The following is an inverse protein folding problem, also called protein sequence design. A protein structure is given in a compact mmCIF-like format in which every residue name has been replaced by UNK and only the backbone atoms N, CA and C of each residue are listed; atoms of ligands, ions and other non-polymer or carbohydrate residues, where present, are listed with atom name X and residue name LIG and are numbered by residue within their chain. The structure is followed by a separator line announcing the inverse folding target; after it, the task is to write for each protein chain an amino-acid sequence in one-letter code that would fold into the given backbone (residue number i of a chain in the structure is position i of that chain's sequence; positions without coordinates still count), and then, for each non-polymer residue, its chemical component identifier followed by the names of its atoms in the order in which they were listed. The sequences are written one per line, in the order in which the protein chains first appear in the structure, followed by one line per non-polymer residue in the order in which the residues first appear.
data_IF_911376004519
#
_entry.id   IF_911376004519
#
_cell.length_a   1.000
_cell.length_b   1.000
_cell.length_c   1.000
_cell.angle_alpha   90.00
_cell.angle_beta   90.00
_cell.angle_gamma   90.00
#
_symmetry.space_group_name_H-M   'P 1'
#
loop_
_entity.id
_entity.type
_entity.pdbx_description
1 polymer ?
#
# COMPACT_ATOMS: atom_id res chain seq x y z
N UNK A 1 -21.58 15.65 -7.58
CA UNK A 1 -20.66 16.83 -6.62
C UNK A 1 -21.73 17.81 -5.65
N UNK A 2 -21.41 17.63 -4.61
CA UNK A 2 -21.80 19.23 -3.78
C UNK A 2 -20.87 20.21 -3.45
N UNK A 3 -21.25 21.24 -3.65
CA UNK A 3 -20.53 22.53 -2.98
C UNK A 3 -20.23 23.00 -1.50
N UNK A 4 -20.74 22.16 -0.39
CA UNK A 4 -20.21 22.55 1.01
C UNK A 4 -18.85 23.04 1.42
N UNK A 5 -18.63 24.31 1.78
CA UNK A 5 -18.17 24.77 1.97
C UNK A 5 -17.26 24.93 3.70
N UNK A 6 -15.85 25.28 3.90
CA UNK A 6 -15.88 25.80 5.66
C UNK A 6 -15.39 24.26 5.98
N UNK A 7 -15.57 24.98 7.76
CA UNK A 7 -14.86 23.23 8.70
C UNK A 7 -15.70 22.45 8.67
N UNK A 8 -15.29 21.08 8.54
CA UNK A 8 -16.13 20.14 9.28
C UNK A 8 -16.27 20.58 10.71
N UNK A 9 -17.58 20.39 10.70
CA UNK A 9 -17.80 20.68 12.81
C UNK A 9 -17.51 19.76 13.96
N UNK A 10 -17.35 19.99 14.88
CA UNK A 10 -16.41 19.13 15.67
C UNK A 10 -18.16 18.37 16.19
N UNK A 11 -18.91 19.18 16.24
CA UNK A 11 -20.35 18.64 16.60
C UNK A 11 -20.52 17.06 16.28
N UNK A 12 -20.44 16.66 15.06
CA UNK A 12 -20.21 15.35 13.82
C UNK A 12 -19.88 14.53 15.20
N UNK A 13 -18.91 14.54 16.19
CA UNK A 13 -18.74 13.27 16.95
C UNK A 13 -19.47 13.16 18.15
N UNK A 14 -20.56 14.08 18.12
CA UNK A 14 -21.54 13.72 19.10
C UNK A 14 -22.61 12.73 18.40
N UNK A 15 -22.54 12.10 17.15
CA UNK A 15 -23.64 11.84 16.75
C UNK A 15 -22.55 9.90 17.23
N UNK A 16 -22.91 9.98 18.05
CA UNK A 16 -22.43 7.91 18.60
C UNK A 16 -22.92 7.33 17.55
N UNK A 17 -24.05 6.95 16.79
CA UNK A 17 -24.80 5.77 16.44
C UNK A 17 -24.90 6.19 14.74
N UNK A 18 -24.09 7.50 14.27
CA UNK A 18 -23.61 8.08 12.57
C UNK A 18 -22.80 6.04 12.60
N UNK A 19 -23.40 5.37 11.50
CA UNK A 19 -23.08 4.61 10.74
C UNK A 19 -21.66 5.12 9.60
N UNK A 20 -22.81 5.78 8.93
CA UNK A 20 -22.02 6.03 7.27
C UNK A 20 -21.80 7.66 7.45
N UNK A 21 -20.50 8.03 7.06
CA UNK A 21 -20.63 9.36 6.64
C UNK A 21 -19.43 9.66 5.21
N UNK A 22 -20.60 9.94 4.42
CA UNK A 22 -20.26 10.42 3.28
C UNK A 22 -19.94 12.46 2.88
N UNK A 23 -18.82 12.58 2.78
CA UNK A 23 -18.38 14.04 2.58
C UNK A 23 -17.67 14.21 1.23
N UNK A 24 -17.03 13.36 0.48
CA UNK A 24 -16.66 13.28 -0.47
C UNK A 24 -17.32 14.72 -1.76
N UNK A 25 -16.52 14.95 -2.50
CA UNK A 25 -16.61 15.51 -3.83
C UNK A 25 -17.33 17.22 -3.24
N UNK A 26 -16.41 17.58 -2.26
CA UNK A 26 -16.63 18.93 -1.76
C UNK A 26 -15.73 19.96 -1.66
N UNK A 27 -15.91 21.08 -1.17
CA UNK A 27 -15.06 22.26 -1.25
C UNK A 27 -14.82 22.42 0.29
N UNK A 28 -14.87 21.36 1.50
CA UNK A 28 -14.61 21.82 2.60
C UNK A 28 -13.32 21.77 3.15
N UNK A 29 -12.57 22.36 3.45
CA UNK A 29 -11.49 22.81 4.52
C UNK A 29 -11.39 22.66 5.45
N UNK A 30 -9.98 22.95 6.67
CA UNK A 30 -9.07 23.16 7.48
C UNK A 30 -9.18 21.64 7.63
N UNK A 31 -8.83 21.02 9.31
CA UNK A 31 -8.59 20.30 9.69
C UNK A 31 -9.72 18.87 10.10
N UNK A 32 -9.46 17.73 9.96
CA UNK A 32 -10.37 16.73 10.12
C UNK A 32 -10.96 16.91 11.78
N UNK A 33 -11.65 17.17 12.41
CA UNK A 33 -11.69 17.26 14.13
C UNK A 33 -11.17 16.17 14.81
N UNK A 34 -10.49 15.90 15.87
CA UNK A 34 -10.09 14.78 16.61
C UNK A 34 -11.24 14.11 17.32
N UNK A 35 -12.33 14.96 17.02
CA UNK A 35 -13.85 14.46 17.77
C UNK A 35 -14.46 12.82 16.77
N UNK A 36 -14.06 13.29 15.49
CA UNK A 36 -14.13 12.08 14.89
C UNK A 36 -13.76 10.91 15.47
N UNK A 37 -13.17 10.59 16.15
CA UNK A 37 -12.79 9.60 17.32
C UNK A 37 -13.71 9.09 18.07
N UNK A 38 -15.18 10.01 18.03
CA UNK A 38 -15.99 9.33 19.46
C UNK A 38 -16.87 8.79 18.51
N UNK A 39 -16.80 8.49 16.90
CA UNK A 39 -17.78 8.13 16.34
C UNK A 39 -17.58 6.26 16.53
N UNK A 40 -18.17 5.96 17.79
CA UNK A 40 -17.59 4.37 17.92
C UNK A 40 -18.75 3.45 17.52
N UNK A 41 -19.32 3.75 15.94
CA UNK A 41 -20.17 3.34 15.29
C UNK A 41 -20.21 3.41 13.73
N UNK A 42 -18.61 3.76 13.47
CA UNK A 42 -18.57 4.47 12.11
C UNK A 42 -18.55 3.52 11.16
N UNK A 43 -19.12 2.81 10.66
CA UNK A 43 -18.60 1.52 9.41
C UNK A 43 -17.92 1.92 7.98
N UNK A 44 -18.24 3.43 7.82
CA UNK A 44 -17.76 3.90 6.43
C UNK A 44 -18.02 5.26 6.36
N UNK A 45 -16.86 5.59 5.70
CA UNK A 45 -15.80 7.11 5.95
C UNK A 45 -15.67 7.07 4.50
N UNK A 46 -15.80 8.51 3.63
CA UNK A 46 -15.40 9.25 2.98
C UNK A 46 -15.14 10.43 2.80
N UNK A 47 -14.24 11.03 2.60
CA UNK A 47 -13.74 12.24 2.89
C UNK A 47 -13.13 12.70 1.36
N UNK A 48 -12.93 11.97 0.55
CA UNK A 48 -12.33 12.31 -0.49
C UNK A 48 -12.55 13.67 -2.04
N UNK A 49 -11.64 14.17 -2.16
CA UNK A 49 -11.86 15.10 -3.18
C UNK A 49 -12.30 16.56 -2.25
N UNK A 50 -11.70 16.86 -1.66
CA UNK A 50 -11.66 18.25 -0.43
C UNK A 50 -10.76 19.03 -0.43
N UNK A 51 -10.98 20.08 0.17
CA UNK A 51 -9.40 21.19 0.87
C UNK A 51 -9.17 20.73 2.20
N UNK A 52 -8.82 19.32 2.66
CA UNK A 52 -9.20 19.22 3.85
C UNK A 52 -7.54 19.15 3.93
N UNK A 53 -6.62 19.46 5.40
CA UNK A 53 -5.91 19.96 5.92
C UNK A 53 -5.14 19.26 6.95
N UNK A 54 -3.55 19.32 7.41
CA UNK A 54 -3.24 18.82 8.66
C UNK A 54 -3.39 17.31 8.73
N UNK A 55 -2.90 16.46 10.30
CA UNK A 55 -2.80 15.08 10.53
C UNK A 55 -4.03 14.61 10.42
N UNK A 56 -4.49 13.40 9.97
CA UNK A 56 -4.90 12.51 10.00
C UNK A 56 -5.35 12.17 11.30
N UNK A 57 -6.38 11.98 11.98
CA UNK A 57 -6.63 12.10 13.75
C UNK A 57 -6.66 10.41 13.43
N UNK A 58 -6.00 9.82 14.41
CA UNK A 58 -5.90 8.52 14.91
C UNK A 58 -6.84 8.24 16.24
N UNK A 59 -7.13 7.34 16.17
CA UNK A 59 -7.88 6.71 17.69
C UNK A 59 -9.28 5.93 17.23
N UNK A 60 -9.10 5.26 18.41
CA UNK A 60 -10.70 4.27 18.18
C UNK A 60 -11.28 3.82 16.75
N UNK A 61 -12.03 3.86 16.38
CA UNK A 61 -12.26 3.70 14.94
C UNK A 61 -11.74 3.92 13.86
N UNK A 62 -11.38 5.18 13.89
CA UNK A 62 -10.51 5.95 12.80
C UNK A 62 -9.16 4.81 12.71
N UNK A 63 -8.51 4.32 13.40
CA UNK A 63 -7.50 3.29 13.09
C UNK A 63 -8.00 1.93 12.03
N UNK A 64 -9.15 2.28 12.23
CA UNK A 64 -10.31 0.85 10.98
C UNK A 64 -10.32 1.72 9.70
N UNK A 65 -9.96 3.03 9.31
CA UNK A 65 -10.15 3.03 8.02
C UNK A 65 -8.77 3.00 7.52
N UNK A 66 -7.69 2.08 7.09
CA UNK A 66 -6.87 1.97 6.07
C UNK A 66 -6.82 2.41 4.98
N UNK A 67 -7.77 2.82 4.12
CA UNK A 67 -7.75 2.80 2.86
C UNK A 67 -7.38 4.23 2.76
N UNK A 68 -6.49 4.46 2.05
CA UNK A 68 -5.80 5.92 1.03
C UNK A 68 -7.27 6.08 0.13
N UNK A 69 -7.94 5.62 -0.14
CA UNK A 69 -9.02 6.18 -0.93
C UNK A 69 -9.94 7.22 -0.47
N UNK A 70 -9.70 6.97 0.64
CA UNK A 70 -11.06 7.85 1.66
C UNK A 70 -10.46 9.12 2.03
N UNK A 71 -9.39 9.13 1.81
CA UNK A 71 -8.62 10.66 1.90
C UNK A 71 -7.91 11.33 0.30
N UNK A 72 -8.23 10.33 -0.50
CA UNK A 72 -7.71 11.15 -2.02
C UNK A 72 -8.15 12.58 -2.00
N UNK A 73 -7.29 13.17 -3.22
CA UNK A 73 -7.75 14.56 -3.54
C UNK A 73 -7.93 15.47 -2.52
N UNK A 74 -7.45 15.34 -1.05
CA UNK A 74 -6.90 16.64 -0.44
C UNK A 74 -5.21 16.18 -0.02
N UNK A 75 -4.70 17.57 -0.78
CA UNK A 75 -3.23 17.67 -0.85
C UNK A 75 -2.81 17.84 -0.02
N UNK A 76 -3.29 18.47 1.30
CA UNK A 76 -2.64 18.70 2.43
C UNK A 76 -2.76 18.20 3.56
N UNK A 77 -3.52 16.61 3.67
CA UNK A 77 -3.24 15.95 3.97
C UNK A 77 -1.78 15.42 4.92
N UNK A 78 -1.61 14.87 6.00
CA UNK A 78 -0.73 14.06 6.43
C UNK A 78 -1.24 13.09 7.51
N UNK A 79 0.22 12.01 7.59
CA UNK A 79 0.27 10.91 8.54
C UNK A 79 -0.63 9.85 8.19
N UNK A 80 -0.30 8.60 8.37
CA UNK A 80 -1.24 7.63 8.79
C UNK A 80 -2.62 7.51 8.70
N UNK A 81 -3.18 7.38 7.30
CA UNK A 81 -2.83 5.61 6.58
C UNK A 81 -2.09 6.52 5.23
N UNK A 82 -1.85 7.72 5.00
CA UNK A 82 -0.99 8.44 4.18
C UNK A 82 0.54 8.14 4.23
N UNK A 83 1.50 8.28 3.02
CA UNK A 83 2.56 8.02 3.03
C UNK A 83 3.39 9.78 3.09
N UNK A 84 2.22 10.56 3.76
CA UNK A 84 3.19 11.78 3.98
C UNK A 84 3.16 11.66 5.23
N UNK A 85 4.50 12.05 5.16
CA UNK A 85 5.18 12.76 6.47
C UNK A 85 4.34 14.15 6.90
N UNK A 86 4.03 14.22 8.16
CA UNK A 86 3.11 15.59 8.32
C UNK A 86 4.67 16.61 9.71
N UNK A 87 4.60 17.67 9.14
CA UNK A 87 5.26 18.20 9.82
C UNK A 87 5.42 18.88 11.70
N UNK A 88 6.51 18.46 12.16
CA UNK A 88 7.28 18.10 13.18
C UNK A 88 7.65 16.81 13.40
N UNK A 89 7.19 15.79 12.60
CA UNK A 89 7.93 14.47 12.73
C UNK A 89 9.33 13.99 12.46
N UNK A 90 10.45 15.22 11.59
CA UNK A 90 11.25 15.44 11.07
C UNK A 90 12.34 15.85 11.82
N UNK A 91 11.81 15.90 13.27
CA UNK A 91 13.81 16.44 13.96
C UNK A 91 14.21 15.39 14.27
N UNK A 92 14.61 14.04 13.49
CA UNK A 92 14.59 13.24 13.95
C UNK A 92 14.92 12.04 12.50
N UNK A 93 14.90 12.87 11.39
CA UNK A 93 15.34 12.23 10.27
C UNK A 93 15.81 13.38 9.02
N UNK A 94 16.45 14.16 8.85
CA UNK A 94 16.51 14.43 7.75
C UNK A 94 16.97 12.81 6.15
N UNK A 95 16.19 12.59 5.79
CA UNK A 95 16.16 12.58 4.46
C UNK A 95 15.65 13.46 3.31
N UNK A 96 15.89 14.26 3.13
CA UNK A 96 15.60 14.72 1.81
C UNK A 96 15.16 13.53 0.16
N UNK A 97 13.60 13.34 0.08
CA UNK A 97 14.32 12.71 -1.25
C UNK A 97 12.90 13.45 -2.11
N UNK A 98 13.50 13.97 -3.53
CA UNK A 98 12.14 14.80 -4.21
C UNK A 98 10.86 14.13 -4.63
N UNK A 99 9.95 14.82 -5.18
CA UNK A 99 8.71 14.13 -5.83
C UNK A 99 9.05 13.45 -6.73
N UNK A 100 9.23 11.58 -6.50
CA UNK A 100 8.49 10.99 -7.57
C UNK A 100 7.19 10.60 -7.30
N UNK A 101 6.16 10.97 -8.23
CA UNK A 101 5.05 9.86 -8.17
C UNK A 101 5.34 8.64 -9.06
N UNK A 102 4.78 8.10 -8.19
CA UNK A 102 4.67 6.49 -9.02
C UNK A 102 4.33 5.57 -8.08
N UNK A 103 2.85 4.95 -8.85
CA UNK A 103 1.73 4.70 -8.03
C UNK A 103 2.20 2.98 -7.64
N UNK A 104 1.19 2.46 -6.69
CA UNK A 104 1.11 0.79 -6.61
C UNK A 104 1.91 -0.10 -6.35
N UNK A 105 2.32 -0.32 -5.49
CA UNK A 105 2.99 -1.34 -5.01
C UNK A 105 3.28 -2.82 -6.18
N UNK A 106 4.44 -2.12 -7.21
CA UNK A 106 4.80 -3.12 -8.37
C UNK A 106 5.85 -4.78 -7.60
N UNK A 107 6.21 -4.35 -6.65
CA UNK A 107 6.89 -5.20 -5.95
C UNK A 107 6.57 -6.48 -5.85
N UNK A 108 5.18 -6.95 -5.12
CA UNK A 108 4.73 -8.20 -5.42
C UNK A 108 4.11 -8.98 -6.80
N UNK A 109 4.27 -8.18 -7.61
CA UNK A 109 4.08 -9.02 -9.35
C UNK A 109 5.59 -8.52 -9.55
N UNK A 110 6.39 -8.19 -9.20
CA UNK A 110 7.65 -8.13 -10.12
C UNK A 110 8.50 -9.70 -9.00
N UNK A 111 8.07 -10.08 -7.71
CA UNK A 111 8.39 -10.78 -6.91
C UNK A 111 8.07 -12.11 -7.63
N UNK A 112 7.18 -11.82 -8.10
CA UNK A 112 5.83 -13.43 -8.82
C UNK A 112 6.52 -13.83 -10.02
N UNK A 113 7.35 -12.93 -10.72
CA UNK A 113 7.84 -13.29 -12.08
C UNK A 113 9.14 -13.31 -11.77
N UNK A 114 10.03 -12.97 -11.01
CA UNK A 114 11.28 -13.36 -10.46
C UNK A 114 11.35 -14.57 -10.11
N UNK A 115 10.54 -15.33 -8.85
CA UNK A 115 10.18 -16.29 -8.87
C UNK A 115 10.28 -17.37 -9.86
N UNK A 116 8.77 -16.90 -10.68
CA UNK A 116 8.92 -17.76 -11.81
C UNK A 116 10.07 -18.26 -13.38
N UNK A 117 10.63 -16.90 -13.36
CA UNK A 117 11.70 -17.42 -14.71
C UNK A 117 12.66 -17.94 -13.61
N UNK A 118 13.08 -17.65 -12.18
CA UNK A 118 14.22 -18.66 -11.86
C UNK A 118 13.78 -20.31 -11.50
N UNK A 119 12.57 -20.48 -11.37
CA UNK A 119 12.03 -21.70 -11.36
C UNK A 119 12.60 -22.10 -13.01
N UNK A 120 12.14 -21.54 -14.05
CA UNK A 120 12.22 -22.07 -15.49
C UNK A 120 13.87 -22.31 -15.44
N UNK A 121 14.56 -21.60 -15.02
CA UNK A 121 15.95 -21.65 -15.66
C UNK A 121 16.42 -23.46 -14.65
N UNK A 122 16.05 -23.41 -12.99
CA UNK A 122 16.70 -24.47 -12.39
C UNK A 122 15.94 -25.55 -13.03
N UNK A 123 14.66 -25.51 -13.13
CA UNK A 123 14.10 -26.69 -14.18
C UNK A 123 14.49 -27.07 -14.79
N UNK A 124 15.04 -26.40 -15.91
CA UNK A 124 15.56 -26.55 -17.49
C UNK A 124 17.00 -27.25 -17.40
N UNK A 125 17.91 -26.80 -16.32
CA UNK A 125 19.60 -26.97 -16.16
C UNK A 125 19.59 -28.50 -15.39
N UNK A 126 18.50 -28.24 -15.05
CA UNK A 126 18.59 -29.82 -13.65
C UNK A 126 17.90 -31.05 -14.70
N UNK A 127 17.03 -30.52 -15.75
CA UNK A 127 16.67 -31.80 -16.77
C UNK A 127 17.87 -32.47 -18.08
N UNK A 128 18.51 -30.79 -18.33
CA UNK A 128 19.53 -31.18 -19.47
C UNK A 128 20.67 -31.92 -18.35
N UNK A 129 20.93 -31.49 -17.11
CA UNK A 129 22.23 -31.63 -16.83
C UNK A 129 22.18 -33.48 -16.38
N UNK A 130 20.77 -33.73 -15.76
CA UNK A 130 20.62 -35.14 -15.46
C UNK A 130 20.87 -36.06 -17.06
N UNK A 131 20.23 -35.72 -18.23
CA UNK A 131 20.31 -35.99 -19.39
C UNK A 131 21.92 -36.14 -19.88
N UNK A 132 22.69 -35.05 -19.38
CA UNK A 132 23.96 -35.17 -20.27
C UNK A 132 24.48 -36.04 -19.16
N UNK A 133 24.25 -36.11 -17.95
CA UNK A 133 25.24 -37.07 -16.49
C UNK A 133 24.88 -38.91 -17.25
N UNK A 134 23.82 -38.62 -17.62
CA UNK A 134 23.14 -40.71 -17.96
C UNK A 134 23.79 -40.48 -19.34
N UNK A 135 23.92 -39.64 -20.71
CA UNK A 135 24.25 -39.57 -21.65
C UNK A 135 25.98 -39.80 -21.47
N UNK A 136 26.20 -39.52 -20.40
CA UNK A 136 28.07 -39.54 -20.26
C UNK A 136 28.39 -41.13 -20.00
N UNK A 137 27.49 -41.47 -18.66
CA UNK A 137 27.64 -42.83 -17.99
C UNK A 137 27.27 -43.72 -18.95
N UNK A 138 26.57 -43.68 -20.11
CA UNK A 138 26.25 -44.54 -20.94
C UNK A 138 27.37 -44.25 -22.09
N UNK A 139 27.84 -43.60 -22.24
CA UNK A 139 29.26 -43.49 -23.15
C UNK A 139 30.46 -44.07 -22.39
N UNK A 140 30.73 -43.95 -21.21
CA UNK A 140 31.81 -44.41 -21.06
C UNK A 140 32.22 -45.66 -20.43
N UNK A 141 30.42 -46.56 -20.08
CA UNK A 141 30.25 -47.70 -19.88
C UNK A 141 30.76 -49.03 -21.32
N UNK A 142 30.87 -48.19 -22.88
CA UNK A 142 31.28 -48.76 -23.96
C UNK A 142 32.67 -48.19 -24.27
N UNK A 143 33.86 -48.02 -23.34
CA UNK A 143 35.29 -48.34 -23.55
C UNK A 143 35.97 -49.32 -22.91
N UNK A 144 35.69 -49.81 -21.54
CA UNK A 144 35.87 -50.56 -20.79
C UNK A 144 35.66 -51.82 -20.93
N UNK A 145 35.33 -52.55 -22.26
CA UNK A 145 35.09 -53.96 -22.29
C UNK A 145 35.63 -54.17 -23.56
N UNK A 146 36.67 -53.58 -24.34
CA UNK A 146 37.47 -54.19 -25.19
C UNK A 146 38.94 -53.95 -25.11
N UNK A 147 39.64 -54.96 -24.43
CA UNK A 147 40.87 -54.57 -23.69
C UNK A 147 41.29 -56.11 -23.03
N UNK A 148 41.93 -57.45 -24.11
CA UNK A 148 41.88 -58.60 -23.59
C UNK A 148 42.68 -58.80 -22.29
#
# INVERSE_FOLDING_TARGET
MNRLTGKIPSSIGKLRWLETLDLSHNHLSGDIPQNFSSLTSLSHLNLSYNNLIGRIPSGNQLETFNDTSIYEGNPLLCGAPLSIVCPGDDARSRQTFPLEDHGKDDNEMLWFYVSMALGFIIGFWAVCGTLVLKKSWSSNSKDDNDSD
#
